data_IF_545629419085
#
_entry.id   IF_545629419085
#
_cell.length_a   1.000
_cell.length_b   1.000
_cell.length_c   1.000
_cell.angle_alpha   90.00
_cell.angle_beta   90.00
_cell.angle_gamma   90.00
#
_symmetry.space_group_name_H-M   'P 1'
#
loop_
_entity.id
_entity.type
_entity.pdbx_description
1 polymer ?
#
# COMPACT_ATOMS: atom_id res chain seq x y z
N UNK A 1 -8.94 -20.29 38.70
CA UNK A 1 -7.79 -19.75 38.61
C UNK A 1 -6.87 -20.28 37.20
N UNK A 2 -7.62 -21.06 36.50
CA UNK A 2 -6.85 -21.90 34.94
C UNK A 2 -7.12 -21.30 34.06
N UNK A 3 -7.99 -19.83 34.03
CA UNK A 3 -7.80 -19.03 32.48
C UNK A 3 -6.97 -17.85 32.25
N UNK A 4 -6.67 -17.58 33.52
CA UNK A 4 -5.25 -16.68 33.52
C UNK A 4 -4.44 -17.33 32.91
N UNK A 5 -3.57 -18.14 32.79
CA UNK A 5 -2.31 -19.17 32.00
C UNK A 5 -2.67 -18.87 30.54
N UNK A 6 -3.74 -18.88 30.10
CA UNK A 6 -4.28 -19.01 28.54
C UNK A 6 -4.25 -17.45 27.98
N UNK A 7 -3.49 -16.49 28.98
CA UNK A 7 -3.68 -14.93 28.49
C UNK A 7 -2.08 -14.60 27.83
N UNK A 8 -2.44 -14.90 26.31
CA UNK A 8 -1.47 -14.41 25.49
C UNK A 8 -0.88 -13.56 25.24
N UNK A 9 -0.43 -12.56 25.79
CA UNK A 9 0.15 -11.10 25.34
C UNK A 9 1.17 -11.88 23.95
N UNK A 10 0.58 -11.22 22.87
CA UNK A 10 0.72 -10.66 21.59
C UNK A 10 2.08 -9.37 21.62
N UNK A 11 3.17 -9.34 21.52
CA UNK A 11 3.72 -8.61 21.14
C UNK A 11 3.40 -7.57 19.99
N UNK A 12 3.33 -6.34 19.56
CA UNK A 12 3.01 -5.56 18.71
C UNK A 12 3.84 -5.88 17.62
N UNK A 13 5.42 -6.33 17.94
CA UNK A 13 6.36 -6.54 16.99
C UNK A 13 6.24 -7.81 16.33
N UNK A 14 5.32 -8.68 16.17
CA UNK A 14 4.82 -10.46 16.14
C UNK A 14 3.74 -10.12 15.46
N UNK A 15 3.05 -8.49 15.15
CA UNK A 15 1.64 -8.58 14.22
C UNK A 15 2.50 -8.29 12.81
N UNK A 16 1.82 -9.77 11.96
CA UNK A 16 2.58 -9.01 10.07
C UNK A 16 3.58 -9.63 10.38
N UNK A 17 4.63 -10.14 11.06
CA UNK A 17 5.69 -10.24 10.67
C UNK A 17 5.93 -12.14 10.41
N UNK A 18 6.09 -12.45 8.85
CA UNK A 18 6.47 -13.52 8.19
C UNK A 18 8.15 -13.74 8.20
N UNK A 19 8.52 -14.78 7.51
CA UNK A 19 9.65 -15.62 6.56
C UNK A 19 9.20 -15.31 5.17
N UNK A 20 8.13 -15.28 5.06
CA UNK A 20 7.47 -15.08 3.34
C UNK A 20 6.44 -13.49 2.85
N UNK A 21 7.08 -12.62 3.02
CA UNK A 21 7.34 -11.37 3.22
C UNK A 21 6.97 -10.11 2.34
N UNK A 22 7.18 -10.74 0.70
CA UNK A 22 7.04 -10.10 -0.35
C UNK A 22 5.92 -10.64 -1.30
N UNK A 23 5.33 -9.37 -1.84
CA UNK A 23 3.81 -9.26 -2.34
C UNK A 23 4.33 -9.76 -3.69
N UNK A 24 3.75 -11.53 -3.96
CA UNK A 24 3.86 -11.99 -5.57
C UNK A 24 3.39 -10.75 -6.72
N UNK A 25 4.58 -10.51 -7.27
CA UNK A 25 3.97 -9.44 -8.23
C UNK A 25 3.77 -9.89 -9.65
N UNK A 26 2.53 -9.73 -10.09
CA UNK A 26 2.18 -10.01 -11.58
C UNK A 26 3.25 -9.70 -12.32
N UNK A 27 3.39 -10.33 -14.08
CA UNK A 27 4.19 -9.73 -14.90
C UNK A 27 4.18 -8.06 -15.04
N UNK A 28 5.53 -7.63 -15.58
CA UNK A 28 5.42 -6.01 -14.88
C UNK A 28 5.72 -5.45 -16.26
N UNK A 29 6.13 -6.07 -17.02
CA UNK A 29 6.57 -4.70 -18.23
C UNK A 29 5.93 -4.68 -19.44
N UNK A 30 5.00 -3.53 -19.29
CA UNK A 30 4.62 -3.60 -20.90
C UNK A 30 4.35 -2.10 -21.18
N UNK A 31 4.32 -1.83 -22.24
CA UNK A 31 4.24 -0.38 -22.78
C UNK A 31 3.62 0.89 -21.85
N UNK A 32 2.85 0.17 -21.16
CA UNK A 32 1.31 0.84 -20.29
C UNK A 32 1.87 0.85 -18.59
N UNK A 33 2.93 0.55 -18.20
CA UNK A 33 3.28 0.09 -16.81
C UNK A 33 4.92 0.03 -17.06
N UNK A 34 5.44 1.01 -16.05
CA UNK A 34 7.12 0.73 -15.89
C UNK A 34 7.68 0.79 -14.37
N UNK A 35 8.30 -0.35 -13.94
CA UNK A 35 8.40 -0.15 -12.85
C UNK A 35 10.32 0.11 -12.65
N UNK A 36 10.05 0.81 -11.95
CA UNK A 36 11.70 1.24 -11.05
C UNK A 36 11.73 0.72 -9.96
N UNK A 37 12.82 -0.33 -9.93
CA UNK A 37 12.75 -0.76 -8.35
C UNK A 37 14.24 0.01 -7.91
N UNK A 38 13.88 1.46 -6.74
CA UNK A 38 14.77 2.03 -6.24
C UNK A 38 15.65 1.24 -4.82
N UNK A 39 15.12 0.13 -4.05
CA UNK A 39 15.63 -0.48 -3.64
C UNK A 39 14.66 -1.83 -3.43
N UNK A 40 15.61 -3.09 -2.37
CA UNK A 40 14.84 -4.69 -2.96
C UNK A 40 13.44 -4.31 -2.37
N UNK A 41 12.47 -4.67 -3.09
CA UNK A 41 11.06 -4.92 -2.84
C UNK A 41 10.06 -3.52 -2.14
N UNK A 42 10.83 -2.26 -3.67
CA UNK A 42 10.56 -0.82 -3.31
C UNK A 42 10.36 -0.28 -4.62
N UNK A 43 9.31 -0.38 -5.27
CA UNK A 43 8.80 0.02 -6.43
C UNK A 43 7.87 1.11 -6.83
N UNK A 44 8.73 1.95 -7.69
CA UNK A 44 8.10 3.17 -8.00
C UNK A 44 7.40 2.68 -9.68
N UNK A 45 5.87 2.73 -9.83
CA UNK A 45 5.41 2.22 -11.14
C UNK A 45 5.25 3.49 -11.75
N UNK A 46 5.52 3.73 -12.97
CA UNK A 46 5.14 4.30 -13.72
C UNK A 46 3.87 4.28 -14.78
N UNK A 47 3.03 5.08 -14.32
CA UNK A 47 1.52 4.97 -14.55
C UNK A 47 1.28 5.84 -16.19
N UNK A 48 0.89 4.72 -16.91
CA UNK A 48 0.44 5.51 -17.84
C UNK A 48 -0.76 5.29 -19.04
N UNK A 49 -1.27 4.15 -18.41
CA UNK A 49 -2.89 3.94 -18.81
C UNK A 49 -3.57 3.56 -17.04
N UNK A 50 -4.79 3.98 -16.92
CA UNK A 50 -5.04 3.47 -15.83
C UNK A 50 -6.01 2.01 -15.54
N UNK A 51 -5.93 1.67 -16.32
CA UNK A 51 -6.76 0.21 -16.48
C UNK A 51 -5.84 -0.69 -16.71
N UNK A 52 -4.41 -0.54 -17.31
CA UNK A 52 -3.47 -1.01 -16.81
C UNK A 52 -3.01 -1.39 -15.32
N UNK A 53 -3.21 -0.27 -14.97
CA UNK A 53 -2.85 0.27 -13.56
C UNK A 53 -3.71 -0.52 -12.39
N UNK A 54 -5.26 -0.36 -12.62
CA UNK A 54 -6.20 -1.32 -12.18
C UNK A 54 -6.19 -2.43 -12.19
N UNK A 55 -5.83 -3.29 -13.50
CA UNK A 55 -5.99 -4.82 -13.92
C UNK A 55 -4.98 -5.20 -12.77
N UNK A 56 -3.68 -4.07 -12.99
CA UNK A 56 -2.14 -4.97 -12.19
C UNK A 56 -2.98 -4.68 -10.49
N UNK A 57 -3.42 -4.11 -9.75
CA UNK A 57 -3.85 -3.94 -8.66
C UNK A 57 -4.42 -5.07 -8.30
N UNK A 58 -5.52 -5.64 -9.12
CA UNK A 58 -6.58 -6.60 -8.77
C UNK A 58 -5.63 -8.08 -8.97
N UNK A 59 -5.12 -8.01 -9.98
CA UNK A 59 -4.19 -9.41 -10.17
C UNK A 59 -2.53 -9.69 -8.78
N UNK A 60 -2.12 -8.53 -8.40
CA UNK A 60 -1.54 -8.14 -7.34
C UNK A 60 -2.44 -8.96 -6.03
N UNK A 61 -3.68 -8.41 -5.77
CA UNK A 61 -4.85 -8.81 -4.51
C UNK A 61 -5.02 -9.69 -4.48
N UNK A 62 -5.42 -11.02 -6.12
CA UNK A 62 -5.87 -11.96 -5.70
C UNK A 62 -4.49 -13.04 -5.83
N UNK A 63 -3.30 -12.70 -5.99
CA UNK A 63 -2.38 -13.53 -5.83
C UNK A 63 -1.53 -13.72 -4.64
N UNK A 64 -2.22 -12.93 -3.73
CA UNK A 64 -1.86 -12.28 -2.21
C UNK A 64 -2.99 -12.91 -1.22
N UNK A 65 -3.37 -14.50 -1.34
CA UNK A 65 -4.48 -14.80 -0.66
C UNK A 65 -3.86 -15.20 0.85
N UNK A 66 -2.62 -15.19 1.08
CA UNK A 66 -1.46 -15.92 2.35
C UNK A 66 -1.17 -14.75 3.07
N UNK A 67 -1.86 -13.32 2.74
CA UNK A 67 -1.05 -11.96 3.51
C UNK A 67 -2.69 -10.99 3.63
N UNK A 68 -1.66 -9.84 4.30
CA UNK A 68 -2.20 -8.51 3.69
C UNK A 68 -1.49 -7.81 3.22
N UNK A 69 -2.73 -7.00 2.23
CA UNK A 69 -2.10 -5.77 1.56
C UNK A 69 -2.56 -4.54 1.77
N UNK A 70 -2.25 -3.62 2.54
CA UNK A 70 -2.54 -2.83 2.92
C UNK A 70 -2.65 -1.20 1.72
N UNK A 71 -4.04 -0.51 1.28
CA UNK A 71 -3.78 0.12 -0.33
C UNK A 71 -4.15 1.40 0.73
N UNK A 72 -3.47 2.52 0.35
CA UNK A 72 -3.55 3.40 0.83
C UNK A 72 -3.91 4.79 -0.87
N UNK A 73 -5.55 4.43 -1.04
CA UNK A 73 -6.11 5.45 -1.91
C UNK A 73 -6.11 6.30 -2.00
N UNK A 74 -5.19 6.89 -2.37
CA UNK A 74 -4.89 8.42 -2.82
C UNK A 74 -5.76 8.89 -3.57
N UNK A 75 -6.62 10.11 -3.69
CA UNK A 75 -7.47 10.57 -4.06
C UNK A 75 -8.97 10.12 -4.89
N UNK A 76 -9.00 8.94 -4.04
CA UNK A 76 -9.79 7.74 -4.56
C UNK A 76 -10.25 7.05 -5.36
N UNK A 77 -8.69 6.82 -5.95
CA UNK A 77 -8.37 6.04 -7.57
C UNK A 77 -9.08 5.23 -7.32
N UNK A 78 -8.93 3.81 -6.22
CA UNK A 78 -9.47 2.47 -6.04
C UNK A 78 -10.86 2.52 -5.93
N UNK A 79 -11.50 3.66 -5.12
CA UNK A 79 -13.19 3.78 -5.55
C UNK A 79 -13.82 4.29 -6.20
N UNK A 80 -13.40 4.88 -7.09
CA UNK A 80 -13.82 5.01 -8.88
C UNK A 80 -13.81 4.10 -9.68
N UNK A 81 -12.99 2.85 -9.19
CA UNK A 81 -12.93 1.37 -10.12
C UNK A 81 -13.78 0.42 -8.94
N UNK A 82 -13.44 0.50 -7.70
CA UNK A 82 -13.75 -0.95 -7.17
C UNK A 82 -15.30 -1.59 -7.18
N UNK A 83 -16.57 -0.20 -7.51
CA UNK A 83 -17.41 -0.79 -8.00
C UNK A 83 -17.43 -1.82 -9.27
N UNK A 84 -16.96 -1.15 -10.26
CA UNK A 84 -17.39 -2.08 -11.85
C UNK A 84 -16.08 -3.64 -11.66
N UNK A 85 -15.25 -4.23 -10.73
CA UNK A 85 -14.07 -4.99 -10.32
C UNK A 85 -14.71 -5.87 -9.35
N UNK A 86 -15.33 -5.46 -8.61
CA UNK A 86 -15.30 -6.03 -7.38
C UNK A 86 -16.84 -7.01 -6.86
N UNK A 87 -18.66 -6.70 -7.85
CA UNK A 87 -19.07 -7.09 -7.59
C UNK A 87 -19.12 -7.52 -6.34
N UNK A 88 -19.25 -6.83 -5.33
CA UNK A 88 -19.40 -7.47 -3.93
C UNK A 88 -18.19 -8.21 -3.28
N UNK A 89 -17.33 -8.67 -3.71
CA UNK A 89 -16.25 -9.62 -3.05
C UNK A 89 -15.12 -8.71 -2.62
N UNK A 90 -15.35 -8.23 -1.51
CA UNK A 90 -14.49 -7.23 -0.26
C UNK A 90 -13.71 -9.10 0.06
N UNK A 91 -12.06 -8.76 -0.79
CA UNK A 91 -11.24 -9.74 -0.03
C UNK A 91 -10.60 -9.43 1.17
N UNK A 92 -10.58 -10.46 1.78
CA UNK A 92 -10.37 -10.43 3.14
C UNK A 92 -8.56 -10.12 3.61
N UNK A 93 -7.78 -9.79 2.33
CA UNK A 93 -6.38 -9.75 2.23
C UNK A 93 -6.28 -8.43 2.02
N UNK A 94 -7.14 -7.29 1.74
CA UNK A 94 -7.25 -6.07 1.22
C UNK A 94 -7.70 -4.89 2.28
N UNK A 95 -7.19 -4.50 2.63
CA UNK A 95 -7.43 -3.19 3.96
C UNK A 95 -6.98 -2.08 3.18
N UNK A 96 -8.07 -0.94 3.11
CA UNK A 96 -7.86 0.08 1.79
C UNK A 96 -8.39 1.71 2.74
N UNK A 97 -7.09 2.21 3.09
CA UNK A 97 -7.28 3.76 3.74
C UNK A 97 -7.09 4.45 2.74
N UNK A 98 -8.77 5.20 2.93
CA UNK A 98 -8.82 6.68 2.30
C UNK A 98 -9.09 7.56 3.04
N UNK A 99 -9.68 8.88 2.42
CA UNK A 99 -9.83 9.66 2.84
C UNK A 99 -8.91 10.55 3.57
N UNK A 100 -7.98 11.07 2.35
CA UNK A 100 -7.25 11.92 2.64
C UNK A 100 -6.15 12.21 1.24
N UNK A 101 -6.21 14.11 0.95
CA UNK A 101 -5.85 14.66 0.25
C UNK A 101 -5.11 15.20 0.10
N UNK A 102 -4.32 15.49 1.04
CA UNK A 102 -2.89 16.44 1.39
C UNK A 102 -2.21 15.61 1.67
N UNK A 103 -0.87 15.78 1.36
CA UNK A 103 0.66 15.04 1.53
C UNK A 103 1.02 14.87 3.20
N UNK A 104 0.37 15.89 3.85
CA UNK A 104 0.40 15.91 5.54
C UNK A 104 -0.46 15.07 5.97
N UNK A 105 -1.46 14.49 5.48
CA UNK A 105 -2.82 13.50 5.72
C UNK A 105 -1.94 12.02 5.86
N UNK A 106 -1.67 12.31 4.42
CA UNK A 106 -0.50 10.89 4.25
C UNK A 106 0.45 10.38 5.55
N UNK A 107 1.13 11.40 5.71
CA UNK A 107 2.13 11.56 6.58
C UNK A 107 1.94 11.05 8.44
N UNK A 108 0.82 11.59 8.41
CA UNK A 108 0.19 11.30 9.42
C UNK A 108 -0.47 10.08 9.49
N UNK A 109 -0.91 9.62 8.69
CA UNK A 109 -1.58 8.23 8.56
C UNK A 109 -0.06 7.03 8.81
N UNK A 110 0.55 7.38 8.06
CA UNK A 110 2.03 6.72 7.86
C UNK A 110 2.40 6.51 9.39
N UNK A 111 2.77 7.74 9.82
CA UNK A 111 3.09 7.82 11.25
C UNK A 111 2.88 6.80 12.24
N UNK A 112 1.34 6.88 12.05
CA UNK A 112 0.49 5.72 13.25
C UNK A 112 0.37 4.64 12.42
N UNK A 113 0.97 4.30 11.68
CA UNK A 113 0.84 2.49 10.81
C UNK A 113 0.10 1.88 11.78
N UNK A 114 0.66 1.27 13.30
CA UNK A 114 0.46 1.18 14.04
C UNK A 114 -1.62 0.24 14.57
N UNK A 115 -1.77 1.86 14.94
CA UNK A 115 -2.92 1.87 14.71
C UNK A 115 -4.20 1.48 13.65
N UNK A 116 -3.35 1.32 12.03
CA UNK A 116 -4.37 0.91 11.10
C UNK A 116 -3.86 -0.71 11.37
N UNK A 117 -3.10 -0.96 12.03
CA UNK A 117 -2.96 -2.48 11.38
C UNK A 117 -3.98 -3.34 12.92
N UNK A 118 -4.13 -2.27 13.79
CA UNK A 118 -5.24 -2.50 15.61
C UNK A 118 -6.47 -2.82 14.42
N UNK A 119 -6.64 -1.98 13.63
CA UNK A 119 -8.35 -1.49 12.65
C UNK A 119 -8.66 -2.69 11.96
N UNK A 120 -7.41 -3.94 11.85
CA UNK A 120 -7.81 -5.38 10.80
C UNK A 120 -8.48 -6.16 11.90
N UNK A 121 -9.38 -6.90 11.29
CA UNK A 121 -10.12 -7.77 11.85
C UNK A 121 -8.95 -8.98 12.39
N UNK A 122 -9.62 -9.79 13.11
CA UNK A 122 -8.68 -10.42 13.74
C UNK A 122 -7.93 -11.91 13.22
N UNK A 123 -8.78 -12.16 12.10
CA UNK A 123 -8.04 -13.02 11.14
C UNK A 123 -6.62 -12.68 10.21
N UNK A 124 -7.19 -11.37 9.90
CA UNK A 124 -6.36 -10.54 8.97
C UNK A 124 -5.20 -10.42 10.05
N UNK A 125 -5.01 -9.87 10.96
CA UNK A 125 -4.14 -9.77 12.24
C UNK A 125 -2.82 -10.97 12.42
N UNK A 126 -3.50 -12.05 11.97
CA UNK A 126 -2.77 -13.07 12.08
C UNK A 126 -1.84 -13.55 11.21
N UNK A 127 -2.17 -12.74 9.66
CA UNK A 127 -1.64 -13.08 8.34
C UNK A 127 -0.20 -11.70 8.06
N UNK A 128 0.78 -12.28 7.26
CA UNK A 128 1.22 -11.55 7.03
C UNK A 128 1.56 -10.68 6.29
N UNK A 129 2.02 -9.15 6.86
CA UNK A 129 1.87 -7.80 5.74
C UNK A 129 2.83 -8.32 4.58
N UNK A 130 1.84 -8.15 3.63
CA UNK A 130 2.88 -8.80 1.90
C UNK A 130 3.01 -7.39 1.24
N UNK A 131 2.04 -6.20 1.48
CA UNK A 131 2.61 -5.03 0.78
C UNK A 131 1.70 -4.03 1.28
N UNK A 132 2.41 -2.63 0.72
CA UNK A 132 1.99 -1.10 1.01
C UNK A 132 1.71 -0.85 0.22
N UNK A 133 0.47 -0.46 -0.55
CA UNK A 133 0.47 0.48 -2.02
C UNK A 133 -0.15 1.37 -1.84
N UNK A 134 0.50 2.29 -2.49
CA UNK A 134 -0.09 3.84 -2.50
C UNK A 134 -0.52 4.21 -3.98
N UNK A 135 -1.64 4.25 -4.50
CA UNK A 135 -2.41 4.70 -5.56
C UNK A 135 -1.75 5.21 -6.30
N UNK A 136 -2.14 7.09 -6.26
CA UNK A 136 -1.33 8.11 -6.85
C UNK A 136 -0.51 8.98 -6.05
N UNK A 137 0.72 9.07 -6.36
CA UNK A 137 1.67 9.42 -5.09
C UNK A 137 2.30 10.67 -6.14
N UNK A 138 1.91 11.04 -7.74
CA UNK A 138 2.42 11.63 -8.35
C UNK A 138 1.66 13.28 -7.79
N UNK A 139 -0.02 13.46 -7.56
CA UNK A 139 -0.38 14.45 -6.97
C UNK A 139 0.32 15.25 -5.84
N UNK A 140 1.23 14.35 -4.80
CA UNK A 140 1.55 14.64 -3.59
C UNK A 140 2.64 15.02 -3.80
N UNK A 141 3.65 14.53 -5.03
CA UNK A 141 4.89 14.89 -5.29
C UNK A 141 4.95 16.71 -5.98
N UNK A 142 3.90 16.38 -6.57
CA UNK A 142 3.61 17.83 -7.37
C UNK A 142 3.55 19.09 -5.83
N UNK A 143 2.44 18.53 -5.27
CA UNK A 143 1.98 19.56 -3.91
C UNK A 143 2.72 19.98 -3.31
N UNK A 144 4.20 18.61 -3.05
CA UNK A 144 5.74 18.80 -1.92
C UNK A 144 6.15 20.10 -3.00
N UNK A 145 6.38 20.38 -4.05
CA UNK A 145 7.23 21.37 -5.03
C UNK A 145 6.83 23.06 -4.27
N UNK A 146 5.61 22.88 -4.18
CA UNK A 146 4.91 23.99 -3.84
C UNK A 146 4.84 24.32 -2.36
N UNK A 147 4.83 23.27 -1.43
CA UNK A 147 4.84 23.83 0.06
C UNK A 147 6.13 23.28 0.79
N UNK A 148 7.02 22.85 0.36
CA UNK A 148 8.22 22.14 1.01
C UNK A 148 8.19 20.37 0.89
N UNK A 149 9.46 20.40 -0.09
CA UNK A 149 10.10 19.12 -0.37
C UNK A 149 10.13 18.30 0.82
N UNK A 150 10.09 18.84 2.10
CA UNK A 150 10.54 18.14 3.37
C UNK A 150 9.27 17.31 3.98
N UNK A 151 7.78 17.26 3.25
CA UNK A 151 6.75 16.38 3.80
C UNK A 151 6.65 15.18 2.87
N UNK A 152 7.30 15.37 1.56
CA UNK A 152 7.49 14.29 0.65
C UNK A 152 8.28 13.67 0.93
N UNK A 153 10.22 13.74 1.44
CA UNK A 153 10.63 12.97 1.62
C UNK A 153 10.78 12.10 3.10
N UNK A 154 10.04 12.89 4.07
CA UNK A 154 9.74 12.09 5.36
C UNK A 154 8.23 11.38 5.11
N UNK A 155 7.28 11.42 3.69
CA UNK A 155 6.52 10.37 3.35
C UNK A 155 7.38 8.89 3.16
N UNK A 156 8.74 9.29 2.06
CA UNK A 156 9.42 8.56 1.65
C UNK A 156 9.88 7.89 2.74
N UNK A 157 10.93 8.10 3.74
CA UNK A 157 11.58 8.14 5.06
C UNK A 157 10.30 7.09 5.50
N UNK A 158 9.30 7.54 6.25
CA UNK A 158 8.61 6.34 6.63
C UNK A 158 8.21 5.21 6.17
N UNK A 159 8.06 5.42 4.67
CA UNK A 159 7.42 3.68 3.85
C UNK A 159 8.84 2.80 3.43
N UNK A 160 10.07 3.78 3.92
CA UNK A 160 11.33 3.04 4.18
C UNK A 160 11.72 2.48 4.93
N UNK A 161 10.85 2.81 6.67
CA UNK A 161 11.00 2.39 7.80
C UNK A 161 10.26 1.09 7.84
N UNK A 162 8.99 1.48 7.32
CA UNK A 162 7.84 0.16 7.41
C UNK A 162 8.29 -0.83 6.78
N UNK A 163 9.01 -0.67 5.56
CA UNK A 163 10.06 -1.67 4.39
C UNK A 163 10.74 -2.44 5.06
N UNK A 164 11.89 -1.72 6.31
CA UNK A 164 12.40 -2.59 7.38
C UNK A 164 11.85 -3.19 7.96
N UNK A 165 11.21 -2.63 9.00
CA UNK A 165 10.41 -3.31 10.29
C UNK A 165 9.28 -4.57 9.24
N UNK A 166 8.41 -4.37 8.87
CA UNK A 166 7.42 -5.22 8.43
C UNK A 166 8.58 -6.60 7.38
N UNK A 167 9.13 -5.78 6.65
CA UNK A 167 9.69 -6.76 5.59
C UNK A 167 9.05 -6.85 4.51
N UNK A 168 7.61 -5.54 4.42
CA UNK A 168 6.86 -6.29 2.99
C UNK A 168 7.59 -5.12 2.00
N UNK A 169 6.18 -5.66 0.74
CA UNK A 169 6.80 -4.93 -0.45
C UNK A 169 6.14 -3.56 -0.44
N UNK A 170 6.73 -2.44 -0.94
CA UNK A 170 6.01 -1.01 -0.81
C UNK A 170 6.11 -0.58 -2.72
N UNK A 171 4.91 -0.42 -2.93
CA UNK A 171 4.28 0.07 -4.53
C UNK A 171 3.88 1.04 -4.62
N UNK A 172 4.65 2.92 -5.34
CA UNK A 172 3.92 3.72 -5.27
C UNK A 172 3.52 3.72 -6.81
N UNK A 173 2.21 3.90 -7.26
CA UNK A 173 1.17 4.27 -8.42
C UNK A 173 2.01 5.95 -8.65
N UNK A 174 2.82 6.67 -9.86
CA UNK A 174 3.26 7.29 -10.64
C UNK A 174 2.40 7.72 -11.89
N UNK A 175 1.42 8.72 -11.50
CA UNK A 175 1.16 9.15 -13.38
C UNK A 175 2.00 9.73 -13.44
N UNK A 176 2.34 9.67 -14.87
CA UNK A 176 3.32 10.87 -15.40
C UNK A 176 2.23 11.51 -16.29
N UNK A 177 2.05 12.74 -15.35
CA UNK A 177 1.18 14.02 -15.81
C UNK A 177 2.00 14.46 -17.00
N UNK A 178 2.90 14.22 -17.39
CA UNK A 178 3.90 15.26 -19.02
C UNK A 178 3.33 15.10 -20.38
N UNK A 179 2.63 13.92 -20.29
CA UNK A 179 2.40 12.87 -21.67
C UNK A 179 1.53 13.87 -22.20
N UNK A 180 0.56 14.63 -21.97
CA UNK A 180 -0.51 15.49 -22.12
C UNK A 180 -0.01 16.42 -23.22
N UNK A 181 0.81 16.24 -24.00
CA UNK A 181 0.85 16.92 -25.30
C UNK A 181 -0.66 16.28 -26.40
N UNK A 182 -1.42 16.73 -26.02
CA UNK A 182 -2.64 16.43 -27.03
C UNK A 182 -3.37 18.47 -26.88
#
# INVERSE_FOLDING_TARGET
MDDFAKLKFIDLSTLCVSRNKHLKLPEQNSGQLKFFEKNQHFFDVRVYDDIAWNNYLLETIKSNTDGVVILFDCFLEWHKIQPMFLRGSQSNHLFVVSEFTAIEELSNKLSKFEDILLKLDVEARKLPLKGIVLTNMSVYYWQSKDNGKKTWFSVVDQLERLQAKYGCTIIRGMWDFTSKRE
#
